data_IF_081757488231
#
_entry.id   IF_081757488231
#
_cell.length_a   1.000
_cell.length_b   1.000
_cell.length_c   1.000
_cell.angle_alpha   90.00
_cell.angle_beta   90.00
_cell.angle_gamma   90.00
#
_symmetry.space_group_name_H-M   'P 1'
#
loop_
_entity.id
_entity.type
_entity.pdbx_description
1 polymer ?
#
# COMPACT_ATOMS: atom_id res chain seq x y z
N UNK A 1 7.05 8.33 -8.95
CA UNK A 1 6.90 8.58 -10.73
C UNK A 1 8.56 8.52 -10.97
N UNK A 2 8.90 7.13 -10.65
CA UNK A 2 10.38 6.70 -10.77
C UNK A 2 10.93 5.46 -11.63
N UNK A 3 9.51 4.82 -11.89
CA UNK A 3 9.66 3.79 -12.97
C UNK A 3 10.21 4.28 -14.62
N UNK A 4 10.55 3.19 -15.18
CA UNK A 4 11.43 4.00 -16.67
C UNK A 4 10.63 4.86 -17.95
N UNK A 5 8.68 4.38 -17.10
CA UNK A 5 7.72 4.91 -18.39
C UNK A 5 6.85 5.36 -16.93
N UNK A 6 6.53 6.62 -18.12
CA UNK A 6 5.58 7.64 -16.91
C UNK A 6 4.73 8.44 -17.57
N UNK A 7 3.53 7.77 -18.10
CA UNK A 7 2.59 8.29 -19.43
C UNK A 7 1.45 8.98 -18.54
N UNK A 8 1.50 9.44 -16.98
CA UNK A 8 0.83 10.56 -16.18
C UNK A 8 1.43 11.29 -15.49
N UNK A 9 0.37 12.53 -15.12
CA UNK A 9 1.63 13.63 -14.54
C UNK A 9 1.20 13.37 -12.50
N UNK A 10 1.97 13.95 -12.03
CA UNK A 10 1.84 14.15 -10.72
C UNK A 10 0.51 14.45 -9.74
N UNK A 11 -0.35 15.64 -10.57
CA UNK A 11 -1.65 15.86 -10.95
C UNK A 11 -2.22 14.35 -10.65
N UNK A 12 -2.50 13.78 -11.59
CA UNK A 12 -3.52 12.75 -11.98
C UNK A 12 -3.11 11.60 -11.17
N UNK A 13 -1.80 11.50 -11.03
CA UNK A 13 -1.71 10.36 -9.53
C UNK A 13 -2.19 10.77 -8.25
N UNK A 14 -2.09 11.92 -7.85
CA UNK A 14 -2.35 12.43 -6.32
C UNK A 14 -4.07 11.95 -6.46
N UNK A 15 -4.88 12.99 -7.66
CA UNK A 15 -6.31 12.13 -7.60
C UNK A 15 -6.36 10.86 -7.33
N UNK A 16 -5.88 9.94 -8.30
CA UNK A 16 -6.15 8.49 -8.20
C UNK A 16 -5.46 8.08 -6.60
N UNK A 17 -4.49 8.36 -5.71
CA UNK A 17 -3.86 8.26 -4.64
C UNK A 17 -5.71 8.44 -3.60
N UNK A 18 -5.68 10.09 -3.79
CA UNK A 18 -6.98 10.35 -2.94
C UNK A 18 -7.96 9.42 -2.96
N UNK A 19 -8.50 9.21 -4.01
CA UNK A 19 -9.69 8.45 -4.25
C UNK A 19 -9.80 7.52 -4.11
N UNK A 20 -8.47 6.78 -3.89
CA UNK A 20 -8.23 5.13 -3.15
C UNK A 20 -8.53 5.37 -1.74
N UNK A 21 -7.86 6.58 -1.25
CA UNK A 21 -8.06 6.73 0.05
C UNK A 21 -9.64 7.44 0.93
N UNK A 22 -10.44 7.52 -0.22
CA UNK A 22 -11.65 8.48 0.05
C UNK A 22 -12.41 6.92 0.22
N UNK A 23 -12.21 6.16 -0.41
CA UNK A 23 -12.64 4.66 -0.43
C UNK A 23 -12.07 3.18 0.38
N UNK A 24 -11.76 3.89 1.58
CA UNK A 24 -11.05 3.46 2.81
C UNK A 24 -9.56 2.33 2.45
N UNK A 25 -9.22 2.74 1.43
CA UNK A 25 -8.06 1.99 0.98
C UNK A 25 -6.69 2.62 1.89
N UNK A 26 -5.90 1.52 2.71
CA UNK A 26 -5.39 2.36 3.64
C UNK A 26 -3.74 1.90 3.13
N UNK A 27 -3.39 0.84 2.90
CA UNK A 27 -2.09 0.40 1.98
C UNK A 27 -2.01 0.04 0.41
N UNK A 28 -1.27 -0.43 -0.04
CA UNK A 28 -1.13 -0.64 -1.24
C UNK A 28 0.02 -1.78 -1.45
N UNK A 29 -0.37 -3.15 -1.09
CA UNK A 29 0.55 -4.50 -1.53
C UNK A 29 0.00 -5.00 -2.95
N UNK A 30 0.99 -5.99 -3.15
CA UNK A 30 1.13 -7.04 -4.60
C UNK A 30 0.54 -8.23 -4.40
N UNK A 31 0.48 -8.79 -3.30
CA UNK A 31 -0.32 -10.55 -3.05
C UNK A 31 -1.35 -10.42 -2.37
N UNK A 32 -1.95 -9.56 -1.63
CA UNK A 32 -3.31 -9.44 -1.20
C UNK A 32 -4.44 -10.02 -1.55
N UNK A 33 -4.89 -9.66 -3.02
CA UNK A 33 -5.43 -10.32 -3.64
C UNK A 33 -5.78 -11.48 -4.04
N UNK A 34 -4.90 -12.10 -4.50
CA UNK A 34 -4.39 -13.71 -4.60
C UNK A 34 -4.56 -14.09 -3.64
N UNK A 35 -3.97 -13.95 -2.66
CA UNK A 35 -3.83 -14.68 -1.50
C UNK A 35 -4.92 -14.74 -0.83
N UNK A 36 -5.81 -13.92 -0.79
CA UNK A 36 -6.98 -14.18 -0.28
C UNK A 36 -7.71 -14.73 -0.93
N UNK A 37 -8.14 -14.66 -2.32
CA UNK A 37 -8.80 -15.28 -3.42
C UNK A 37 -8.58 -17.16 -3.04
N UNK A 38 -7.31 -17.24 -2.83
CA UNK A 38 -6.60 -18.42 -2.67
C UNK A 38 -6.80 -19.21 -1.02
N UNK A 39 -7.13 -18.69 -0.75
CA UNK A 39 -7.51 -19.04 0.99
C UNK A 39 -9.37 -19.36 1.00
N UNK A 40 -9.88 -18.28 -0.09
CA UNK A 40 -11.48 -18.10 -0.08
C UNK A 40 -11.43 -20.00 -0.71
N UNK A 41 -11.02 -19.81 -1.80
CA UNK A 41 -11.28 -21.24 -2.70
C UNK A 41 -11.07 -22.70 -2.12
N UNK A 42 -10.02 -22.76 -1.36
CA UNK A 42 -9.26 -23.74 -0.66
C UNK A 42 -10.09 -23.90 0.52
N UNK A 43 -10.92 -23.12 1.11
CA UNK A 43 -11.56 -23.09 2.70
C UNK A 43 -10.67 -22.77 4.03
N UNK A 44 -9.78 -22.08 3.18
CA UNK A 44 -8.64 -21.60 4.53
C UNK A 44 -8.89 -20.22 5.37
N UNK A 45 -8.76 -20.47 6.32
CA UNK A 45 -8.74 -19.34 6.93
C UNK A 45 -7.44 -18.33 6.98
N UNK A 46 -7.36 -17.62 6.18
CA UNK A 46 -6.75 -16.38 5.79
C UNK A 46 -6.20 -15.59 6.44
N UNK A 47 -5.15 -14.35 6.82
CA UNK A 47 -5.40 -12.71 6.71
C UNK A 47 -3.69 -12.51 6.62
N UNK A 48 -4.03 -11.36 5.52
CA UNK A 48 -2.76 -10.37 5.64
C UNK A 48 -2.29 -9.63 6.88
N UNK A 49 -0.86 -9.06 6.95
CA UNK A 49 -0.57 -8.20 7.85
C UNK A 49 0.23 -7.41 7.31
N UNK A 50 0.15 -6.35 6.90
CA UNK A 50 1.08 -5.64 6.36
C UNK A 50 1.75 -4.29 6.70
N UNK A 51 3.02 -3.80 6.93
CA UNK A 51 3.39 -2.27 7.86
C UNK A 51 3.94 -1.82 6.37
N UNK A 52 3.14 -0.15 6.75
CA UNK A 52 3.69 0.61 5.68
C UNK A 52 4.40 1.36 5.75
N UNK A 53 5.90 1.17 5.15
CA UNK A 53 6.80 2.03 5.00
C UNK A 53 7.21 3.02 4.59
N UNK A 54 5.86 3.66 3.65
CA UNK A 54 6.08 5.26 3.76
C UNK A 54 4.89 5.40 3.20
N UNK A 55 4.31 6.85 3.29
CA UNK A 55 3.36 7.49 3.00
C UNK A 55 3.63 8.26 1.53
N UNK A 56 2.46 7.22 0.64
CA UNK A 56 2.44 7.64 -0.76
C UNK A 56 1.75 9.25 -0.81
N UNK A 57 1.19 9.75 -0.19
CA UNK A 57 0.39 10.71 -0.15
C UNK A 57 1.46 11.46 0.04
N UNK A 58 2.09 11.57 0.81
CA UNK A 58 2.73 12.84 1.38
C UNK A 58 4.15 13.01 1.20
N UNK A 59 4.90 11.46 0.86
CA UNK A 59 6.34 11.18 0.81
C UNK A 59 7.30 11.32 -0.28
N UNK A 60 5.85 10.77 -1.36
CA UNK A 60 5.75 10.68 -3.12
C UNK A 60 6.61 8.76 -3.46
N UNK A 61 7.26 8.88 -4.07
CA UNK A 61 7.53 7.14 -4.54
C UNK A 61 8.64 6.74 -3.82
N UNK A 62 9.55 7.44 -3.35
CA UNK A 62 11.04 7.14 -3.29
C UNK A 62 11.01 7.06 -1.29
N UNK A 63 11.36 6.28 -0.60
CA UNK A 63 11.65 5.67 0.43
C UNK A 63 13.06 7.34 1.22
N UNK A 64 12.61 7.88 1.94
CA UNK A 64 13.19 9.10 2.54
C UNK A 64 14.82 7.61 3.36
N UNK A 65 16.15 8.51 3.13
CA UNK A 65 17.25 7.63 3.73
C UNK A 65 17.09 7.33 4.89
N UNK A 66 17.88 5.85 5.07
CA UNK A 66 17.44 5.08 6.20
C UNK A 66 18.22 5.53 7.41
N UNK A 67 19.00 6.44 7.50
CA UNK A 67 19.97 7.37 8.78
C UNK A 67 18.66 8.12 9.47
N UNK A 68 18.05 8.34 9.43
CA UNK A 68 16.95 8.94 10.19
C UNK A 68 15.68 7.92 10.92
N UNK A 69 16.49 6.85 11.48
CA UNK A 69 16.01 5.62 12.11
C UNK A 69 14.39 5.93 12.88
N UNK A 70 13.90 7.11 12.43
CA UNK A 70 13.28 7.56 13.87
C UNK A 70 11.67 7.98 13.55
N UNK A 71 11.29 7.75 12.14
CA UNK A 71 10.09 8.66 11.49
C UNK A 71 9.55 7.86 10.24
N UNK A 72 9.34 6.42 10.14
CA UNK A 72 8.94 5.70 9.38
C UNK A 72 8.33 4.24 9.47
N UNK A 73 8.41 3.78 10.22
CA UNK A 73 7.24 3.01 10.53
C UNK A 73 5.95 3.76 10.87
N UNK A 74 5.08 4.00 10.30
CA UNK A 74 4.17 4.40 10.46
C UNK A 74 3.30 3.11 11.38
N UNK A 75 3.39 3.45 12.90
CA UNK A 75 2.92 2.31 14.00
C UNK A 75 1.75 1.80 13.38
N UNK A 76 0.84 1.98 11.76
CA UNK A 76 -0.18 0.87 11.67
C UNK A 76 0.05 -0.39 10.61
N UNK A 77 0.02 -1.26 11.40
CA UNK A 77 -0.17 -2.82 10.40
C UNK A 77 -1.21 -2.41 9.83
N UNK A 78 -1.91 -2.95 8.97
CA UNK A 78 -3.35 -2.70 8.52
C UNK A 78 -3.30 -4.61 8.53
N UNK A 79 -4.40 -4.62 8.98
CA UNK A 79 -4.51 -5.87 8.51
C UNK A 79 -6.17 -6.75 7.81
N UNK A 80 -6.22 -7.50 7.04
CA UNK A 80 -7.32 -7.76 5.94
C UNK A 80 -7.53 -9.24 6.42
N UNK A 81 -8.80 -9.38 6.92
CA UNK A 81 -9.04 -11.32 6.81
C UNK A 81 -9.75 -11.56 5.76
N UNK A 82 -9.53 -12.48 5.26
CA UNK A 82 -9.93 -13.43 4.26
C UNK A 82 -11.14 -13.84 5.26
N UNK A 83 -12.67 -13.58 4.74
CA UNK A 83 -13.59 -13.65 4.73
C UNK A 83 -14.18 -15.57 4.37
#
# INVERSE_FOLDING_TARGET
MDGTFCAFSLQQRQQFLQRAKELDVCNIDMEASCFTAFCQRAKLTGTTVNVALMDRLATGDQPVDRNQRDLLILGRATICRCR
#
